data_IF_964014678854
#
_entry.id   IF_964014678854
#
_cell.length_a   1.000
_cell.length_b   1.000
_cell.length_c   1.000
_cell.angle_alpha   90.00
_cell.angle_beta   90.00
_cell.angle_gamma   90.00
#
_symmetry.space_group_name_H-M   'P 1'
#
loop_
_entity.id
_entity.type
_entity.pdbx_description
1 polymer ?
#
# COMPACT_ATOMS: atom_id res chain seq x y z
N UNK A 1 -16.09 -9.83 -23.49
CA UNK A 1 -15.74 -8.88 -22.19
C UNK A 1 -15.34 -9.55 -21.30
N UNK A 2 -13.83 -9.41 -20.77
CA UNK A 2 -13.48 -9.66 -19.58
C UNK A 2 -14.42 -8.76 -18.83
N UNK A 3 -14.45 -9.08 -17.85
CA UNK A 3 -14.55 -8.75 -16.64
C UNK A 3 -13.31 -8.36 -16.20
N UNK A 4 -12.35 -7.42 -16.30
CA UNK A 4 -11.57 -6.94 -15.48
C UNK A 4 -12.02 -6.58 -14.23
N UNK A 5 -11.95 -7.44 -13.39
CA UNK A 5 -12.38 -7.31 -11.71
C UNK A 5 -11.53 -5.88 -11.54
N UNK A 6 -12.12 -4.76 -10.91
CA UNK A 6 -11.65 -3.56 -10.25
C UNK A 6 -10.76 -3.90 -9.58
N UNK A 7 -10.91 -4.96 -8.88
CA UNK A 7 -9.82 -5.66 -7.73
C UNK A 7 -8.88 -5.77 -7.99
N UNK A 8 -8.57 -5.73 -8.87
CA UNK A 8 -6.52 -5.95 -9.22
C UNK A 8 -5.77 -4.63 -10.00
N UNK A 9 -6.57 -3.68 -9.94
CA UNK A 9 -6.09 -2.48 -10.41
C UNK A 9 -5.54 -1.82 -9.50
N UNK A 10 -4.02 -1.50 -9.74
CA UNK A 10 -3.16 -0.60 -9.45
C UNK A 10 -2.71 0.78 -11.01
N UNK A 11 -2.44 1.42 -10.38
CA UNK A 11 -2.11 2.82 -11.67
C UNK A 11 -0.52 2.35 -11.72
N UNK A 12 -0.08 2.25 -13.20
CA UNK A 12 1.59 2.63 -13.49
C UNK A 12 1.30 4.04 -12.98
N UNK A 13 2.70 3.99 -13.13
CA UNK A 13 3.48 5.55 -12.33
C UNK A 13 3.05 6.88 -13.92
N UNK A 14 2.58 7.78 -13.00
CA UNK A 14 2.69 8.82 -14.35
C UNK A 14 3.38 10.03 -13.58
N UNK A 15 3.81 11.05 -13.93
CA UNK A 15 4.59 12.19 -13.67
C UNK A 15 3.39 13.03 -13.32
N UNK A 16 3.39 14.14 -12.42
CA UNK A 16 2.31 15.05 -11.80
C UNK A 16 3.11 16.12 -12.35
N UNK A 17 4.72 16.45 -11.50
CA UNK A 17 5.16 17.87 -11.47
C UNK A 17 6.53 17.71 -11.38
N UNK A 18 7.20 18.90 -12.18
CA UNK A 18 8.71 18.50 -11.97
C UNK A 18 9.30 19.05 -11.13
N UNK A 19 10.96 18.72 -10.89
CA UNK A 19 11.52 18.83 -9.45
C UNK A 19 11.80 19.94 -9.32
N UNK A 20 11.55 20.86 -7.69
CA UNK A 20 11.15 22.21 -7.65
C UNK A 20 9.65 22.69 -8.05
N UNK A 21 8.89 22.25 -8.45
CA UNK A 21 7.32 22.86 -8.78
C UNK A 21 7.55 23.09 -7.10
N UNK A 22 6.46 24.38 -6.77
CA UNK A 22 5.69 24.52 -5.72
C UNK A 22 5.04 23.15 -4.79
N UNK A 23 4.03 22.65 -5.98
CA UNK A 23 3.60 21.34 -5.39
C UNK A 23 4.68 20.44 -4.88
N UNK A 24 5.41 20.01 -5.31
CA UNK A 24 6.18 18.97 -4.58
C UNK A 24 6.89 19.75 -3.22
N UNK A 25 6.86 20.98 -2.83
CA UNK A 25 6.49 21.01 -1.33
C UNK A 25 6.01 20.87 -0.50
N UNK A 26 4.77 20.45 -0.90
CA UNK A 26 3.86 20.41 -0.23
C UNK A 26 4.08 18.65 0.70
N UNK A 27 4.95 18.11 -0.09
CA UNK A 27 5.26 16.51 0.27
C UNK A 27 6.23 16.07 0.99
N UNK A 28 6.74 16.23 2.09
CA UNK A 28 7.39 15.78 3.12
C UNK A 28 8.71 14.77 2.40
N UNK A 29 8.13 14.04 1.92
CA UNK A 29 9.10 12.87 1.49
C UNK A 29 9.72 13.58 0.46
N UNK A 30 9.42 14.30 -0.36
CA UNK A 30 10.42 14.91 -1.52
C UNK A 30 11.41 15.71 -1.23
N UNK A 31 12.44 15.23 -0.56
CA UNK A 31 13.69 15.41 -0.61
C UNK A 31 14.59 15.75 -1.40
N UNK A 32 14.47 15.38 -2.71
CA UNK A 32 15.16 16.04 -3.63
C UNK A 32 15.29 16.90 -3.94
N UNK A 33 16.17 17.86 -4.71
CA UNK A 33 16.06 19.09 -5.83
C UNK A 33 16.53 18.76 -6.66
N UNK A 34 16.14 19.67 -7.99
CA UNK A 34 16.64 19.62 -9.12
C UNK A 34 18.03 19.74 -9.25
N UNK A 35 19.03 20.28 -8.42
CA UNK A 35 20.41 20.05 -8.29
C UNK A 35 20.88 18.40 -7.94
N UNK A 36 20.05 17.85 -7.11
CA UNK A 36 20.67 16.38 -6.94
C UNK A 36 20.55 15.80 -8.04
N UNK A 37 21.71 14.65 -7.80
CA UNK A 37 22.52 13.64 -8.77
C UNK A 37 21.71 11.82 -8.21
N UNK A 38 21.57 11.43 -8.83
CA UNK A 38 21.45 11.47 -10.26
C UNK A 38 20.32 12.39 -11.08
N UNK A 39 20.89 13.03 -11.85
CA UNK A 39 20.14 13.85 -13.12
C UNK A 39 18.85 12.94 -13.81
N UNK A 40 17.96 12.05 -13.59
CA UNK A 40 17.52 10.98 -14.39
C UNK A 40 16.54 12.06 -15.27
N UNK A 41 16.10 11.36 -16.36
CA UNK A 41 14.80 12.05 -17.02
C UNK A 41 13.43 11.42 -16.56
N UNK A 42 12.43 12.27 -16.55
CA UNK A 42 11.40 12.30 -16.19
C UNK A 42 10.59 10.38 -16.71
N UNK A 43 11.24 10.19 -17.83
CA UNK A 43 10.88 8.60 -18.36
C UNK A 43 11.66 7.43 -17.54
N UNK A 44 12.89 8.28 -17.33
CA UNK A 44 13.79 6.77 -16.57
C UNK A 44 13.31 6.99 -14.96
N UNK A 45 12.93 8.36 -14.49
CA UNK A 45 12.35 8.15 -12.66
C UNK A 45 10.98 7.24 -12.83
N UNK A 46 10.11 8.06 -14.42
CA UNK A 46 8.80 6.76 -14.71
C UNK A 46 9.14 5.21 -14.80
N UNK A 47 9.83 4.67 -15.43
CA UNK A 47 10.23 3.62 -15.84
C UNK A 47 11.01 2.82 -13.96
N UNK A 48 12.01 3.70 -13.44
CA UNK A 48 12.55 3.38 -12.26
C UNK A 48 10.93 3.28 -10.85
N UNK A 49 9.63 4.05 -11.23
CA UNK A 49 8.95 3.55 -10.17
C UNK A 49 8.03 2.39 -10.88
N UNK A 50 7.84 2.52 -11.51
CA UNK A 50 6.72 1.01 -12.32
C UNK A 50 8.23 -0.15 -11.81
N UNK A 51 9.04 0.08 -12.20
CA UNK A 51 9.95 -1.43 -11.42
C UNK A 51 9.37 -1.78 -10.25
N UNK A 52 9.53 -0.61 -9.42
CA UNK A 52 9.04 -0.85 -8.11
C UNK A 52 7.40 -1.23 -7.55
N UNK A 53 6.87 -0.43 -8.37
CA UNK A 53 5.15 -0.76 -8.57
C UNK A 53 5.25 -1.71 -8.66
N UNK A 54 5.39 -3.22 -9.58
CA UNK A 54 5.44 -3.94 -10.02
C UNK A 54 5.82 -5.10 -9.32
N UNK A 55 7.43 -4.65 -8.60
CA UNK A 55 8.20 -5.80 -7.69
C UNK A 55 7.22 -6.20 -6.65
N UNK A 56 6.62 -4.65 -6.12
CA UNK A 56 5.99 -4.88 -4.63
C UNK A 56 4.47 -4.63 -4.65
N UNK A 57 4.16 -5.23 -6.10
CA UNK A 57 2.34 -4.85 -6.16
C UNK A 57 1.87 -2.99 -5.68
N UNK A 58 2.72 -2.06 -5.26
CA UNK A 58 2.90 -0.70 -5.21
C UNK A 58 2.95 -0.50 -3.51
N UNK A 59 3.19 -1.57 -2.51
CA UNK A 59 3.50 -1.92 -1.36
C UNK A 59 4.73 -0.91 -0.72
N UNK A 60 6.01 -1.04 -1.83
CA UNK A 60 7.44 -1.01 -1.60
C UNK A 60 7.89 0.06 -2.49
N UNK A 61 7.47 1.66 -2.53
CA UNK A 61 8.54 2.60 -2.77
C UNK A 61 9.27 2.95 -2.08
N UNK A 62 10.56 3.34 -2.49
CA UNK A 62 11.12 4.13 -1.86
C UNK A 62 11.46 5.80 -2.40
N UNK A 63 10.53 6.64 -1.76
CA UNK A 63 10.17 7.78 -2.73
C UNK A 63 11.47 8.82 -2.41
N UNK A 64 12.78 8.56 -1.79
CA UNK A 64 13.42 9.29 -1.71
C UNK A 64 14.39 9.24 -3.25
N UNK A 65 14.46 8.34 -3.86
CA UNK A 65 15.36 8.34 -5.14
C UNK A 65 14.19 9.16 -6.56
N UNK A 66 13.45 9.55 -5.89
CA UNK A 66 12.33 10.71 -7.37
C UNK A 66 12.78 12.19 -6.70
N UNK A 67 12.71 12.97 -8.00
CA UNK A 67 13.12 14.20 -7.47
C UNK A 67 11.96 14.94 -8.42
N UNK A 68 10.95 14.35 -9.15
CA UNK A 68 9.72 14.24 -9.59
C UNK A 68 8.75 14.19 -9.03
N UNK A 69 7.58 14.42 -9.12
CA UNK A 69 6.35 14.46 -8.11
C UNK A 69 5.31 13.44 -9.34
N UNK A 70 4.95 12.19 -8.79
CA UNK A 70 4.26 11.09 -9.30
C UNK A 70 2.70 10.97 -8.83
N UNK A 71 1.93 10.54 -9.18
CA UNK A 71 0.62 9.72 -8.77
C UNK A 71 0.72 8.74 -7.55
N UNK A 72 1.79 8.55 -7.45
CA UNK A 72 2.05 7.75 -6.04
C UNK A 72 2.57 8.56 -4.85
N UNK A 73 1.47 8.31 -3.63
CA UNK A 73 2.24 8.84 -2.34
C UNK A 73 2.20 8.39 -1.10
N UNK A 74 3.24 9.19 -0.57
CA UNK A 74 3.52 7.88 0.58
C UNK A 74 2.32 8.91 1.78
N UNK A 75 1.92 7.81 2.61
CA UNK A 75 1.13 8.83 3.85
C UNK A 75 2.26 9.63 4.85
N UNK A 76 1.62 10.86 4.88
CA UNK A 76 1.85 11.37 6.39
C UNK A 76 0.94 10.72 7.47
N UNK A 77 1.67 10.59 8.53
CA UNK A 77 0.14 9.85 9.80
C UNK A 77 0.27 10.91 10.61
N UNK A 78 0.69 12.21 9.95
CA UNK A 78 -0.40 13.30 11.42
C UNK A 78 -0.81 14.98 9.97
N UNK A 79 -0.88 13.82 8.61
CA UNK A 79 -1.74 14.72 7.58
C UNK A 79 -3.30 14.37 8.09
N UNK A 80 -4.23 15.08 7.18
CA UNK A 80 -5.78 15.11 7.23
C UNK A 80 -6.56 14.68 5.36
N UNK A 81 -5.53 14.39 4.70
CA UNK A 81 -5.47 14.37 3.23
C UNK A 81 -7.19 13.72 2.96
N UNK A 82 -7.46 12.45 3.92
CA UNK A 82 -8.52 11.88 3.76
C UNK A 82 -9.85 12.52 4.61
N UNK A 83 -9.46 12.26 5.91
CA UNK A 83 -10.81 13.03 6.70
C UNK A 83 -10.63 14.85 7.29
N UNK A 84 -11.40 15.33 7.82
CA UNK A 84 -11.37 16.36 8.32
C UNK A 84 -11.24 16.30 10.03
N UNK A 85 -10.35 17.33 10.22
CA UNK A 85 -9.38 16.93 11.87
C UNK A 85 -11.33 17.25 12.54
N UNK A 86 -10.98 15.48 14.01
CA UNK A 86 -9.75 15.63 14.55
C UNK A 86 -9.05 14.07 14.24
N UNK A 87 -9.42 13.03 13.41
CA UNK A 87 -8.91 12.00 13.11
C UNK A 87 -8.00 12.44 12.08
N UNK A 88 -6.46 11.94 11.91
CA UNK A 88 -5.73 12.08 11.37
C UNK A 88 -5.46 10.88 10.28
N UNK A 89 -4.49 10.88 9.39
CA UNK A 89 -4.29 10.12 7.98
C UNK A 89 -3.56 8.60 8.71
N UNK A 90 -3.06 8.89 9.74
CA UNK A 90 -2.73 7.63 10.64
C UNK A 90 -3.89 6.84 11.31
N UNK A 91 -4.94 7.76 11.99
CA UNK A 91 -5.80 6.96 12.96
C UNK A 91 -6.40 6.31 11.67
N UNK A 92 -6.66 6.12 10.72
CA UNK A 92 -7.69 6.02 9.02
C UNK A 92 -6.25 4.59 8.79
N UNK A 93 -5.42 5.30 8.55
CA UNK A 93 -4.51 3.69 8.23
C UNK A 93 -4.61 2.47 9.49
N UNK A 94 -4.66 3.13 10.72
CA UNK A 94 -4.85 2.19 11.55
C UNK A 94 -6.12 1.64 11.82
N UNK A 95 -7.57 2.67 12.08
CA UNK A 95 -8.24 1.28 11.65
C UNK A 95 -8.82 0.66 10.53
N UNK A 96 -8.31 0.83 8.97
CA UNK A 96 -8.44 -0.02 8.00
C UNK A 96 -7.67 -1.18 7.94
N UNK A 97 -6.06 -1.33 8.78
CA UNK A 97 -5.12 -2.35 9.00
C UNK A 97 -5.91 -3.17 10.14
N UNK A 98 -7.03 -2.80 11.20
CA UNK A 98 -7.76 -3.39 12.16
C UNK A 98 -8.60 -4.32 11.60
N UNK A 99 -9.41 -3.66 10.63
CA UNK A 99 -10.72 -3.68 9.77
C UNK A 99 -10.27 -5.80 9.24
N UNK A 100 -8.96 -5.15 8.37
CA UNK A 100 -8.21 -5.93 7.34
C UNK A 100 -8.37 -7.08 8.15
N UNK A 101 -7.15 -7.28 9.51
CA UNK A 101 -6.85 -8.22 9.74
C UNK A 101 -8.16 -8.94 10.63
N UNK A 102 -9.18 -8.38 10.80
CA UNK A 102 -10.70 -9.15 11.35
C UNK A 102 -10.78 -9.29 10.57
N UNK A 103 -10.92 -9.53 8.87
CA UNK A 103 -11.31 -10.13 7.94
C UNK A 103 -10.69 -11.14 7.72
N UNK A 104 -9.66 -11.26 7.50
CA UNK A 104 -8.71 -12.24 7.47
C UNK A 104 -8.98 -13.64 8.47
N UNK A 105 -8.77 -12.98 9.88
CA UNK A 105 -8.98 -14.15 11.10
C UNK A 105 -10.06 -15.07 10.36
N UNK A 106 -11.21 -14.24 10.33
CA UNK A 106 -12.63 -14.48 10.35
C UNK A 106 -12.86 -16.00 8.99
N UNK A 107 -12.44 -14.71 8.15
CA UNK A 107 -12.08 -16.05 6.55
C UNK A 107 -11.33 -17.42 6.84
N UNK A 108 -10.03 -16.91 7.57
CA UNK A 108 -8.94 -18.23 7.63
C UNK A 108 -9.04 -18.72 9.13
N UNK A 109 -9.74 -18.68 9.57
CA UNK A 109 -10.31 -19.10 10.96
C UNK A 109 -8.91 -18.85 12.12
N UNK A 110 -8.31 -17.83 11.65
CA UNK A 110 -7.01 -17.37 12.43
C UNK A 110 -7.24 -16.61 14.03
N UNK A 111 -6.15 -16.22 14.72
CA UNK A 111 -6.48 -14.90 15.30
C UNK A 111 -5.47 -13.82 16.15
N UNK A 112 -4.68 -13.40 14.60
CA UNK A 112 -3.52 -12.43 14.56
C UNK A 112 -4.07 -10.97 15.38
N UNK A 113 -3.20 -10.37 15.92
CA UNK A 113 -3.33 -9.65 16.97
C UNK A 113 -3.31 -7.98 16.78
N UNK A 114 -3.43 -7.08 16.03
CA UNK A 114 -3.27 -5.75 15.20
C UNK A 114 -1.90 -4.90 16.41
N UNK A 115 -1.02 -5.07 15.83
CA UNK A 115 0.41 -4.15 16.47
C UNK A 115 0.29 -2.37 16.51
N UNK A 116 0.23 -2.35 15.36
CA UNK A 116 1.51 -1.25 14.20
C UNK A 116 1.36 -1.10 13.01
N UNK A 117 0.95 0.15 12.40
CA UNK A 117 0.95 0.77 10.89
C UNK A 117 2.49 0.98 10.73
N UNK A 118 3.45 -0.14 9.76
CA UNK A 118 4.57 0.25 9.48
C UNK A 118 4.77 1.28 8.42
N UNK A 119 4.08 1.27 7.41
CA UNK A 119 3.87 2.21 6.40
C UNK A 119 2.52 1.93 5.63
N UNK A 120 2.57 3.30 4.63
CA UNK A 120 1.52 3.07 3.80
C UNK A 120 1.71 3.97 2.96
N UNK A 121 1.20 3.69 1.23
CA UNK A 121 0.80 4.24 0.00
C UNK A 121 -0.21 4.18 -0.44
N UNK A 122 -0.34 5.34 -1.43
CA UNK A 122 -1.76 5.49 -2.01
C UNK A 122 -1.17 5.91 -3.58
N UNK A 123 -2.67 5.81 -4.58
CA UNK A 123 -2.60 6.51 -5.29
C UNK A 123 -3.75 6.68 -5.94
N UNK A 124 -3.87 7.92 -6.65
CA UNK A 124 -5.77 8.43 -6.49
C UNK A 124 -6.04 7.45 -8.22
N UNK A 125 -7.70 7.25 -7.68
CA UNK A 125 -8.56 6.65 -9.21
C UNK A 125 -9.87 7.39 -8.91
N UNK A 126 -10.97 6.78 -8.79
CA UNK A 126 -12.49 7.22 -8.55
C UNK A 126 -12.19 7.65 -7.12
N UNK A 127 -11.56 7.43 -6.56
CA UNK A 127 -10.75 7.26 -4.93
C UNK A 127 -9.54 7.14 -4.30
N UNK A 128 -9.24 6.18 -3.61
CA UNK A 128 -8.41 6.09 -3.02
C UNK A 128 -7.61 4.33 -3.36
N UNK A 129 -6.91 4.50 -3.55
CA UNK A 129 -6.20 3.01 -3.48
C UNK A 129 -5.53 2.89 -2.31
N UNK A 130 -5.39 2.79 -1.07
CA UNK A 130 -4.32 2.19 0.08
C UNK A 130 -3.56 1.13 -0.26
N UNK A 131 -2.78 0.95 -0.04
CA UNK A 131 -1.63 -0.14 0.37
C UNK A 131 -0.71 0.16 1.24
N UNK A 132 -1.59 -0.37 2.57
CA UNK A 132 -0.75 -0.72 3.79
C UNK A 132 -0.13 -1.71 4.10
N UNK A 133 1.25 -1.64 4.77
CA UNK A 133 1.71 -2.43 5.20
C UNK A 133 1.71 -2.17 7.00
N UNK A 134 1.72 -3.37 7.63
CA UNK A 134 1.47 -3.28 9.15
C UNK A 134 1.39 -4.31 9.52
N UNK A 135 1.88 -4.77 11.31
CA UNK A 135 2.47 -5.79 11.97
C UNK A 135 1.44 -6.18 12.78
N UNK A 136 1.28 -7.59 12.65
CA UNK A 136 0.59 -8.03 13.97
C UNK A 136 1.37 -9.43 14.75
N UNK A 137 0.75 -9.82 15.91
CA UNK A 137 0.90 -10.59 16.66
C UNK A 137 0.04 -11.72 16.47
N UNK A 138 0.80 -12.82 15.98
CA UNK A 138 0.46 -14.19 16.20
C UNK A 138 0.42 -14.97 17.38
N UNK A 139 -0.80 -15.36 18.36
CA UNK A 139 -0.89 -15.55 20.08
C UNK A 139 -0.45 -17.06 19.91
N UNK A 140 -0.73 -17.85 18.09
CA UNK A 140 0.10 -19.14 19.08
C UNK A 140 1.22 -19.37 18.81
N UNK A 141 2.12 -18.83 18.24
CA UNK A 141 3.96 -18.79 18.49
C UNK A 141 4.52 -17.45 19.25
N UNK A 142 3.41 -16.13 19.61
CA UNK A 142 3.90 -14.97 20.28
C UNK A 142 5.01 -14.07 19.11
N UNK A 143 4.94 -14.55 17.82
CA UNK A 143 5.76 -13.61 16.72
C UNK A 143 4.98 -12.68 16.18
N UNK A 144 5.72 -11.74 16.23
CA UNK A 144 5.39 -10.63 14.85
C UNK A 144 5.63 -11.28 13.45
N UNK A 145 4.32 -10.85 12.60
CA UNK A 145 4.33 -11.00 11.06
C UNK A 145 3.29 -10.05 10.81
N UNK A 146 4.21 -9.37 9.50
CA UNK A 146 3.52 -8.40 9.00
C UNK A 146 3.00 -8.42 7.59
N UNK A 147 2.11 -7.99 7.43
CA UNK A 147 1.05 -8.04 6.73
C UNK A 147 0.72 -6.80 5.70
N UNK A 148 -0.25 -7.51 4.30
CA UNK A 148 -0.22 -6.31 3.49
C UNK A 148 -1.25 -6.16 3.14
N UNK A 149 -1.95 -5.17 3.09
CA UNK A 149 -3.87 -4.96 2.76
C UNK A 149 -3.72 -3.84 1.37
N UNK A 150 -4.69 -4.25 0.50
CA UNK A 150 -5.12 -3.37 -0.51
C UNK A 150 -6.40 -3.11 -0.12
N UNK A 151 -6.98 -1.82 0.10
CA UNK A 151 -7.99 -0.81 0.38
C UNK A 151 -8.60 0.03 -0.91
N UNK A 152 -9.66 -0.17 -0.91
CA UNK A 152 -10.73 1.00 -1.73
C UNK A 152 -11.32 1.78 -1.05
N UNK A 153 -10.83 3.06 -1.35
CA UNK A 153 -11.47 4.04 -0.06
C UNK A 153 -12.08 5.31 -0.61
N UNK A 154 -13.03 5.78 -0.54
CA UNK A 154 -14.02 7.06 -1.09
C UNK A 154 -14.57 7.56 0.43
N UNK A 155 -14.80 8.73 0.28
CA UNK A 155 -15.99 9.72 1.17
C UNK A 155 -17.03 9.47 0.94
N UNK A 156 -17.47 8.62 -0.75
CA UNK A 156 -18.46 8.38 -1.32
C UNK A 156 -18.98 7.65 -1.30
N UNK A 157 -18.24 6.38 -1.10
CA UNK A 157 -18.51 5.06 -1.50
C UNK A 157 -18.16 4.04 -0.05
N UNK A 158 -18.95 2.99 0.08
CA UNK A 158 -18.06 2.53 1.00
C UNK A 158 -16.88 2.02 0.69
N UNK A 159 -15.82 1.64 2.30
CA UNK A 159 -14.68 1.22 2.15
C UNK A 159 -14.66 -0.37 1.59
N UNK A 160 -14.00 -0.38 0.92
CA UNK A 160 -13.66 -1.88 0.10
C UNK A 160 -12.47 -2.57 0.09
N UNK A 161 -12.30 -3.80 1.14
CA UNK A 161 -11.08 -4.36 1.51
C UNK A 161 -10.95 -5.36 0.15
N UNK A 162 -10.06 -5.14 -0.44
CA UNK A 162 -9.30 -5.98 -1.67
C UNK A 162 -8.63 -6.96 -1.67
N UNK A 163 -7.58 -7.40 -0.73
CA UNK A 163 -7.17 -8.15 0.26
C UNK A 163 -6.10 -7.82 1.28
N UNK A 164 -6.19 -9.46 1.83
CA UNK A 164 -5.04 -9.01 2.95
C UNK A 164 -4.47 -10.28 3.14
N UNK A 165 -3.22 -9.98 3.27
CA UNK A 165 -2.02 -11.12 2.94
C UNK A 165 -1.09 -10.95 3.59
N UNK A 166 -0.08 -12.44 4.11
CA UNK A 166 0.96 -11.67 4.95
C UNK A 166 2.18 -11.62 4.01
N UNK A 167 3.35 -10.60 4.02
CA UNK A 167 3.88 -9.59 3.36
C UNK A 167 4.99 -10.70 2.73
N UNK A 168 4.96 -11.25 1.29
CA UNK A 168 6.43 -12.30 0.88
C UNK A 168 7.33 -12.25 1.15
N UNK A 169 8.10 -13.06 1.81
CA UNK A 169 9.52 -13.25 1.93
C UNK A 169 10.52 -12.71 0.61
N UNK A 170 10.67 -12.20 0.42
CA UNK A 170 11.98 -12.07 -0.99
C UNK A 170 12.77 -13.09 -0.82
N UNK A 171 13.03 -13.92 0.15
CA UNK A 171 13.71 -15.00 -0.09
C UNK A 171 13.06 -16.29 0.11
N UNK A 172 13.81 -16.65 -1.04
CA UNK A 172 13.18 -18.94 -1.35
C UNK A 172 13.95 -19.64 -0.69
N UNK A 173 13.55 -19.13 0.92
CA UNK A 173 13.46 -20.36 1.39
C UNK A 173 11.96 -20.58 2.20
N UNK A 174 11.81 -21.46 1.37
CA UNK A 174 10.22 -22.58 1.82
C UNK A 174 10.45 -22.84 3.35
N UNK A 175 10.06 -21.96 4.19
CA UNK A 175 9.90 -22.44 6.10
C UNK A 175 8.42 -22.82 6.04
N UNK A 176 8.07 -23.81 4.92
CA UNK A 176 7.46 -24.88 6.15
C UNK A 176 5.79 -23.97 5.95
N UNK A 177 5.50 -23.64 4.95
CA UNK A 177 3.90 -23.42 4.80
C UNK A 177 3.12 -24.45 4.12
N UNK A 178 2.70 -25.02 4.31
CA UNK A 178 2.14 -26.46 3.55
C UNK A 178 1.03 -25.74 2.53
N UNK A 179 0.86 -25.92 1.20
CA UNK A 179 0.27 -25.34 -0.47
C UNK A 179 -0.78 -24.95 0.06
N UNK A 180 -1.78 -25.75 0.78
CA UNK A 180 -3.35 -25.40 1.24
C UNK A 180 -3.56 -23.85 1.45
N UNK A 181 -2.25 -23.52 2.63
CA UNK A 181 -2.72 -21.92 2.93
C UNK A 181 -2.69 -21.08 1.63
N UNK A 182 -1.96 -21.26 0.74
CA UNK A 182 -1.90 -20.33 -0.32
C UNK A 182 -2.89 -20.51 -1.28
N UNK A 183 -3.57 -21.07 -1.46
CA UNK A 183 -4.57 -21.76 -1.95
C UNK A 183 -5.78 -20.71 -1.72
N UNK A 184 -5.89 -20.99 -0.84
CA UNK A 184 -7.89 -20.40 -0.34
C UNK A 184 -7.77 -18.77 -0.29
N UNK A 185 -6.55 -18.52 -0.26
CA UNK A 185 -6.77 -16.86 -0.54
C UNK A 185 -7.07 -16.50 -2.11
N UNK A 186 -6.49 -17.12 -3.17
CA UNK A 186 -7.40 -17.11 -4.27
C UNK A 186 -8.55 -17.27 -5.09
N UNK A 187 -9.09 -18.70 -4.18
CA UNK A 187 -10.39 -19.19 -4.64
C UNK A 187 -11.07 -18.44 -3.83
N UNK A 188 -12.06 -17.10 -3.99
CA UNK A 188 -13.44 -17.02 -3.76
C UNK A 188 -14.21 -15.86 -4.66
N UNK A 189 -13.57 -15.85 -5.66
CA UNK A 189 -14.66 -14.40 -6.48
C UNK A 189 -15.54 -15.92 -7.24
N UNK A 190 -16.54 -16.24 -7.26
CA UNK A 190 -17.85 -16.66 -8.17
C UNK A 190 -19.12 -17.12 -6.93
N UNK A 191 -19.59 -16.14 -6.72
CA UNK A 191 -21.21 -16.02 -6.89
C UNK A 191 -21.82 -15.05 -6.72
#
# INVERSE_FOLDING_TARGET
>A
MYNMDWTWWLEDAYFLYPPGDPECLKYHYITKTAEDEPKLTIEQETELMNEQIEESEGFDIDFSMFRSLFNYHLVDPDDHDFLDEPETDGDLMKKLSQESIKRYNEESETRFEFVEVVKANYHCAAGYIILVTFDVLDPSDNKKKTFQARIYYSSHYPTEYVFVRLKPNKEGHCDGISEEDVSKGISNVHL
#
